data_IF_123242036250
#
_entry.id   IF_123242036250
#
_cell.length_a   1.000
_cell.length_b   1.000
_cell.length_c   1.000
_cell.angle_alpha   90.00
_cell.angle_beta   90.00
_cell.angle_gamma   90.00
#
_symmetry.space_group_name_H-M   'P 1'
#
loop_
_entity.id
_entity.type
_entity.pdbx_description
1 polymer ?
#
# COMPACT_ATOMS: atom_id res chain seq x y z
N UNK A 1 -1.65 5.62 17.27
CA UNK A 1 -0.96 4.21 16.32
C UNK A 1 -1.55 5.63 15.16
N UNK A 2 -1.00 4.94 13.76
CA UNK A 2 -0.81 5.40 12.59
C UNK A 2 -2.29 5.82 12.13
N UNK A 3 -3.47 4.96 12.57
CA UNK A 3 -4.50 5.11 12.27
C UNK A 3 -5.37 6.60 13.15
N UNK A 4 -4.66 6.83 13.99
CA UNK A 4 -5.45 8.04 15.01
C UNK A 4 -4.85 9.19 14.33
N UNK A 5 -4.16 8.90 13.47
CA UNK A 5 -3.40 10.27 13.13
C UNK A 5 -4.68 11.37 12.37
N UNK A 6 -4.43 12.61 12.07
CA UNK A 6 -5.49 13.69 11.91
C UNK A 6 -4.92 14.65 10.04
N UNK A 7 -3.48 14.68 10.41
CA UNK A 7 -2.75 15.20 9.14
C UNK A 7 -2.93 14.07 8.55
N UNK A 8 -2.61 14.52 7.09
CA UNK A 8 -2.29 13.93 5.90
C UNK A 8 -1.26 12.78 6.52
N UNK A 9 -1.46 11.15 5.64
CA UNK A 9 -0.32 11.17 6.23
C UNK A 9 -0.12 9.73 4.85
N UNK A 10 0.90 9.41 4.54
CA UNK A 10 1.68 8.85 3.59
C UNK A 10 2.34 7.47 4.39
N UNK A 11 1.74 6.37 3.80
CA UNK A 11 2.39 4.96 3.84
C UNK A 11 3.06 4.22 2.96
N UNK A 12 4.43 3.64 2.98
CA UNK A 12 4.95 3.07 2.19
C UNK A 12 5.58 2.02 2.05
N UNK A 13 4.62 0.87 2.32
CA UNK A 13 5.08 -0.83 2.63
C UNK A 13 5.81 -1.38 1.92
N UNK A 14 6.31 -2.44 1.98
CA UNK A 14 6.53 -3.05 0.75
C UNK A 14 5.51 -4.47 1.43
N UNK A 15 5.70 -6.03 0.52
CA UNK A 15 4.85 -6.86 0.67
C UNK A 15 4.80 -7.35 2.26
N UNK A 16 6.01 -7.81 2.88
CA UNK A 16 5.89 -8.46 4.18
C UNK A 16 5.22 -7.25 4.98
N UNK A 17 5.44 -5.77 5.07
CA UNK A 17 4.86 -4.64 6.00
C UNK A 17 3.16 -4.64 5.54
N UNK A 18 3.13 -4.94 4.36
CA UNK A 18 1.70 -4.63 4.05
C UNK A 18 0.64 -5.78 4.74
N UNK A 19 1.63 -6.99 4.48
CA UNK A 19 1.16 -8.20 5.23
C UNK A 19 0.54 -8.44 6.50
N UNK A 20 1.67 -7.95 7.58
CA UNK A 20 1.44 -7.91 8.64
C UNK A 20 0.60 -6.18 9.20
N UNK A 21 0.19 -5.14 8.33
CA UNK A 21 -1.07 -4.66 8.65
C UNK A 21 -2.16 -4.87 8.39
N UNK A 22 -2.50 -6.11 6.93
CA UNK A 22 -3.54 -6.25 7.09
C UNK A 22 -3.88 -7.69 8.05
N UNK A 23 -2.97 -8.52 8.50
CA UNK A 23 -3.23 -9.72 8.92
C UNK A 23 -3.60 -10.93 7.89
N UNK A 24 -2.70 -11.26 6.93
CA UNK A 24 -2.32 -11.79 6.04
C UNK A 24 -1.55 -12.35 5.64
N UNK A 25 -1.14 -13.82 4.90
CA UNK A 25 0.49 -13.49 4.46
C UNK A 25 0.50 -12.92 3.37
N UNK A 26 2.14 -13.09 3.46
CA UNK A 26 2.73 -12.32 2.29
C UNK A 26 2.68 -12.88 0.90
N UNK A 27 2.07 -14.16 0.31
CA UNK A 27 2.12 -14.31 -0.55
C UNK A 27 0.42 -14.02 -1.34
N UNK A 28 -0.46 -13.55 -0.56
CA UNK A 28 -2.25 -13.00 -0.60
C UNK A 28 -1.43 -11.62 -0.97
N UNK A 29 -0.93 -10.90 -0.36
CA UNK A 29 -0.67 -9.49 -0.70
C UNK A 29 0.11 -9.62 -2.06
N UNK A 30 0.77 -9.87 -2.73
CA UNK A 30 1.49 -10.34 -3.65
C UNK A 30 0.66 -10.87 -4.90
N UNK A 31 -0.15 -12.14 -4.45
CA UNK A 31 -1.50 -11.91 -5.20
C UNK A 31 -2.84 -11.07 -5.97
N UNK A 32 -2.59 -10.56 -4.83
CA UNK A 32 -3.60 -9.53 -4.55
C UNK A 32 -3.34 -7.87 -4.57
N UNK A 33 -2.06 -7.12 -5.03
CA UNK A 33 -1.31 -5.82 -4.64
C UNK A 33 -2.08 -4.65 -5.03
N UNK A 34 -3.26 -4.90 -5.83
CA UNK A 34 -4.57 -3.72 -6.19
C UNK A 34 -5.32 -3.66 -4.76
N UNK A 35 -5.82 -4.98 -4.45
CA UNK A 35 -6.75 -5.07 -3.40
C UNK A 35 -6.05 -4.58 -2.14
N UNK A 36 -4.77 -5.03 -1.81
CA UNK A 36 -3.89 -4.55 -0.46
C UNK A 36 -3.59 -3.14 -0.43
N UNK A 37 -3.43 -2.76 -1.52
CA UNK A 37 -3.10 -1.41 -1.32
C UNK A 37 -4.64 -0.79 -1.17
N UNK A 38 -5.79 -0.64 -2.01
CA UNK A 38 -6.82 -0.27 -1.44
C UNK A 38 -7.02 -0.22 -0.04
N UNK A 39 -7.12 -1.70 0.17
CA UNK A 39 -7.71 -2.13 1.90
C UNK A 39 -6.79 -1.28 2.73
N UNK A 40 -5.01 -1.08 2.51
CA UNK A 40 -4.50 -0.40 3.50
C UNK A 40 -4.89 1.03 3.41
N UNK A 41 -5.41 1.44 2.08
CA UNK A 41 -5.20 3.48 2.14
C UNK A 41 -6.57 3.61 3.06
N UNK A 42 -7.87 2.50 3.03
CA UNK A 42 -9.29 3.09 3.63
C UNK A 42 -8.89 2.73 4.74
N UNK A 43 -8.34 1.48 5.59
CA UNK A 43 -8.24 0.92 6.91
C UNK A 43 -7.17 2.04 7.33
N UNK A 44 -6.45 2.50 6.80
CA UNK A 44 -5.42 3.42 7.32
C UNK A 44 -5.98 5.24 6.98
N UNK A 45 -6.65 5.09 6.50
CA UNK A 45 -7.35 6.55 6.15
C UNK A 45 -6.48 7.80 5.48
N UNK A 46 -5.35 6.73 4.36
CA UNK A 46 -3.76 7.48 4.19
C UNK A 46 -3.65 6.69 3.05
N UNK A 47 -2.39 7.93 2.06
CA UNK A 47 -1.89 7.54 0.80
C UNK A 47 -1.27 5.99 0.94
N UNK A 48 -0.88 5.44 0.13
CA UNK A 48 0.19 3.95 -0.15
C UNK A 48 0.61 3.63 -1.08
N UNK A 49 1.72 3.74 -1.00
CA UNK A 49 2.68 3.36 -1.65
C UNK A 49 3.31 2.26 -2.02
N UNK A 50 2.45 1.00 -1.93
CA UNK A 50 2.87 -0.36 -1.83
C UNK A 50 3.69 -0.29 -3.10
N UNK A 51 4.98 -0.82 -2.35
CA UNK A 51 6.40 -0.90 -3.14
C UNK A 51 6.91 -2.73 -3.59
N UNK A 52 7.40 -2.52 -4.41
CA UNK A 52 7.61 -3.98 -5.35
C UNK A 52 8.22 -3.46 -6.79
N UNK A 53 8.15 -4.50 -7.38
CA UNK A 53 9.27 -4.43 -9.00
C UNK A 53 7.78 -2.95 -9.96
N UNK A 54 6.63 -2.90 -9.45
CA UNK A 54 5.83 -1.59 -9.72
C UNK A 54 4.97 -1.54 -8.66
N UNK A 55 5.52 -0.03 -8.47
CA UNK A 55 4.98 0.36 -6.91
C UNK A 55 3.56 0.91 -7.27
N UNK A 56 2.10 0.58 -6.52
CA UNK A 56 0.97 1.23 -6.67
C UNK A 56 1.11 2.18 -5.48
N UNK A 57 0.08 3.28 -6.11
CA UNK A 57 -0.11 4.38 -5.39
C UNK A 57 -1.85 4.65 -5.16
N UNK A 58 -2.23 4.05 -4.16
CA UNK A 58 -3.77 4.46 -3.67
C UNK A 58 -3.20 5.28 -2.86
N UNK A 59 -5.03 6.23 -3.37
CA UNK A 59 -5.17 7.38 -2.17
C UNK A 59 -6.42 7.50 -1.21
N UNK A 60 -5.86 8.33 -0.22
CA UNK A 60 -6.95 7.93 0.73
C UNK A 60 -8.11 7.67 1.17
N UNK A 61 -9.02 9.15 -0.23
CA UNK A 61 -10.24 9.17 -0.70
C UNK A 61 -10.52 8.45 -1.62
N UNK A 62 -9.72 7.56 -1.85
CA UNK A 62 -10.05 6.04 -2.94
C UNK A 62 -9.76 6.77 -4.44
N UNK A 63 -10.56 6.18 -5.37
CA UNK A 63 -10.15 6.88 -6.74
C UNK A 63 -8.96 5.72 -7.64
N UNK A 64 -9.03 6.09 -9.07
CA UNK A 64 -8.12 5.49 -9.57
C UNK A 64 -6.88 5.39 -8.60
N UNK A 65 -6.18 3.88 -9.18
CA UNK A 65 -4.96 3.95 -8.16
C UNK A 65 -3.86 3.74 -9.66
N UNK A 66 -2.84 4.25 -9.22
CA UNK A 66 -1.63 4.81 -9.89
C UNK A 66 -0.65 4.12 -10.38
N UNK A 67 -0.12 3.49 -10.73
CA UNK A 67 0.94 2.49 -11.20
C UNK A 67 2.52 3.67 -11.61
N UNK A 68 3.75 2.99 -10.99
CA UNK A 68 5.17 3.32 -11.53
C UNK A 68 5.56 2.02 -11.66
N UNK A 69 5.63 1.83 -13.25
CA UNK A 69 6.85 0.83 -13.22
C UNK A 69 7.98 1.01 -13.82
N UNK A 70 8.54 2.11 -13.08
CA UNK A 70 9.77 2.81 -13.21
C UNK A 70 10.37 2.06 -11.58
N UNK A 71 11.66 1.53 -12.11
CA UNK A 71 12.54 1.44 -10.95
C UNK A 71 13.84 -0.02 -11.12
N UNK A 72 14.58 0.04 -10.66
CA UNK A 72 15.63 -0.89 -10.83
C UNK A 72 15.50 -2.14 -9.56
N UNK A 73 16.16 -3.60 -9.88
CA UNK A 73 15.40 -4.32 -8.71
C UNK A 73 16.01 -4.37 -7.41
N UNK A 74 16.83 -3.32 -7.17
CA UNK A 74 17.25 -2.89 -5.70
C UNK A 74 16.21 -2.06 -5.25
N UNK A 75 15.09 -1.33 -5.81
CA UNK A 75 14.12 -0.22 -5.42
C UNK A 75 13.02 -0.65 -5.09
#
# INVERSE_FOLDING_TARGET
AVRDRRAPTLMTPHAGEAAALLGVERREVEAGRLRAARELAARYRATVLLKGSTTLVAAADGGAVRVNPTGTSWL
#
